data_IF_299328081291
#
_entry.id   IF_299328081291
#
_cell.length_a   1.000
_cell.length_b   1.000
_cell.length_c   1.000
_cell.angle_alpha   90.00
_cell.angle_beta   90.00
_cell.angle_gamma   90.00
#
_symmetry.space_group_name_H-M   'P 1'
#
loop_
_entity.id
_entity.type
_entity.pdbx_description
1 polymer ?
#
# COMPACT_ATOMS: atom_id res chain seq x y z
N UNK A 1 20.71 -8.77 21.07
CA UNK A 1 20.13 -7.25 22.00
C UNK A 1 19.04 -6.99 21.77
N UNK A 2 18.43 -6.28 20.16
CA UNK A 2 17.61 -5.43 20.22
C UNK A 2 16.33 -6.67 20.73
N UNK A 3 16.56 -8.09 20.10
CA UNK A 3 15.27 -9.02 20.43
C UNK A 3 15.55 -9.57 21.95
N UNK A 4 15.94 -9.63 22.33
CA UNK A 4 16.08 -9.69 23.92
C UNK A 4 15.84 -8.84 24.95
N UNK A 5 15.63 -7.39 24.24
CA UNK A 5 14.80 -6.51 24.98
C UNK A 5 13.59 -6.38 24.75
N UNK A 6 13.11 -6.29 23.17
CA UNK A 6 11.82 -6.71 22.75
C UNK A 6 10.85 -7.57 23.87
N UNK A 7 11.51 -9.14 23.42
CA UNK A 7 10.92 -10.04 24.17
C UNK A 7 10.48 -9.64 25.75
N UNK A 8 11.96 -9.32 26.33
CA UNK A 8 11.38 -8.55 27.64
C UNK A 8 10.60 -7.93 27.91
N UNK A 9 9.84 -6.58 27.13
CA UNK A 9 9.01 -5.54 26.86
C UNK A 9 7.81 -6.38 26.83
N UNK A 10 7.54 -7.08 25.75
CA UNK A 10 6.38 -7.90 25.38
C UNK A 10 5.85 -8.64 27.02
N UNK A 11 7.33 -10.07 27.75
CA UNK A 11 6.49 -10.41 28.48
C UNK A 11 5.93 -10.00 29.39
N UNK A 12 6.68 -8.28 30.02
CA UNK A 12 5.87 -7.59 30.99
C UNK A 12 4.81 -6.94 30.39
N UNK A 13 4.79 -6.42 29.20
CA UNK A 13 3.33 -5.69 28.74
C UNK A 13 2.29 -6.98 28.69
N UNK A 14 2.49 -8.46 28.75
CA UNK A 14 1.38 -9.22 28.77
C UNK A 14 1.44 -9.41 30.35
N UNK A 15 2.08 -9.25 31.40
CA UNK A 15 1.91 -9.96 32.68
C UNK A 15 1.27 -8.84 33.25
N UNK A 16 2.04 -7.22 33.33
CA UNK A 16 1.77 -6.59 33.98
C UNK A 16 0.53 -5.29 33.40
N UNK A 17 0.73 -5.48 32.07
CA UNK A 17 0.13 -4.04 31.31
C UNK A 17 1.08 -3.38 30.54
N UNK A 18 0.85 -2.83 29.56
CA UNK A 18 1.95 -1.84 29.01
C UNK A 18 1.89 -0.24 29.85
N UNK A 19 0.85 0.41 30.78
CA UNK A 19 0.84 1.22 31.22
C UNK A 19 1.62 1.04 32.59
N UNK A 20 1.75 0.20 33.05
CA UNK A 20 2.55 -0.20 34.16
C UNK A 20 3.98 -0.93 34.05
N UNK A 21 3.97 -1.29 33.02
CA UNK A 21 5.72 -1.06 32.80
C UNK A 21 6.41 -0.36 31.96
N UNK A 22 7.45 0.12 32.87
CA UNK A 22 8.60 0.84 32.29
C UNK A 22 10.06 0.97 31.77
N UNK A 23 10.45 1.24 31.25
CA UNK A 23 12.11 1.39 30.67
C UNK A 23 13.00 -0.04 31.40
N UNK A 24 12.93 1.03 32.39
CA UNK A 24 13.94 0.49 34.05
C UNK A 24 13.38 -1.01 34.49
N UNK A 25 11.74 -1.22 33.98
CA UNK A 25 11.56 -3.07 34.47
C UNK A 25 12.43 -3.51 33.40
N UNK A 26 12.17 -3.09 31.53
CA UNK A 26 12.72 -3.86 30.70
C UNK A 26 13.88 -4.13 30.37
N UNK A 27 14.68 -2.99 30.79
CA UNK A 27 16.15 -3.16 31.09
C UNK A 27 16.99 -4.06 31.90
N UNK A 28 16.06 -4.33 33.26
CA UNK A 28 16.01 -5.23 34.29
C UNK A 28 16.11 -6.41 33.91
N UNK A 29 14.71 -6.95 33.50
CA UNK A 29 14.27 -8.08 32.72
C UNK A 29 15.36 -8.47 32.16
N UNK A 30 15.79 -7.73 30.97
CA UNK A 30 16.28 -8.38 29.52
C UNK A 30 18.20 -8.14 30.20
N UNK A 31 18.59 -7.94 31.52
CA UNK A 31 19.77 -7.95 31.98
C UNK A 31 20.62 -6.72 30.94
N UNK A 32 20.15 -5.84 30.95
CA UNK A 32 21.06 -4.62 30.01
C UNK A 32 20.77 -3.39 31.19
N UNK A 33 21.75 -2.29 30.53
CA UNK A 33 21.51 -0.23 31.19
C UNK A 33 20.74 -0.13 29.88
N UNK A 34 20.33 1.08 30.52
CA UNK A 34 18.61 1.79 30.08
C UNK A 34 19.61 2.47 28.89
N UNK A 35 20.69 2.74 28.55
CA UNK A 35 21.34 3.10 27.52
C UNK A 35 21.57 2.10 26.22
N UNK A 36 21.35 0.88 26.76
CA UNK A 36 21.06 -0.39 25.42
C UNK A 36 19.71 0.02 25.24
N UNK A 37 18.87 -0.05 25.81
CA UNK A 37 17.51 0.28 25.28
C UNK A 37 17.73 1.22 24.20
N UNK A 38 17.69 2.86 25.16
CA UNK A 38 17.28 3.37 23.74
C UNK A 38 18.41 3.68 22.85
N UNK A 39 19.34 2.76 22.76
CA UNK A 39 20.08 2.51 21.31
C UNK A 39 18.90 2.04 20.42
N UNK A 40 18.05 0.98 20.61
CA UNK A 40 17.90 0.43 19.79
C UNK A 40 16.21 1.20 19.80
N UNK A 41 15.44 1.26 20.55
CA UNK A 41 14.08 2.26 20.83
C UNK A 41 14.44 3.38 21.31
N UNK A 42 13.39 4.46 20.38
CA UNK A 42 13.44 5.55 21.00
C UNK A 42 12.83 5.66 21.72
N UNK A 43 11.33 5.15 22.36
CA UNK A 43 10.58 4.90 22.97
C UNK A 43 10.19 3.54 23.71
N UNK A 44 8.73 3.71 24.69
CA UNK A 44 8.76 2.07 24.80
C UNK A 44 7.92 1.65 24.12
N UNK A 45 6.82 2.49 23.02
CA UNK A 45 5.82 1.55 22.34
C UNK A 45 6.99 1.39 21.11
N UNK A 46 8.09 1.66 20.57
CA UNK A 46 8.82 1.30 19.54
C UNK A 46 9.18 -0.21 20.09
N UNK A 47 9.31 -0.74 21.38
CA UNK A 47 9.52 -2.07 21.57
C UNK A 47 8.70 -3.22 21.19
N UNK A 48 7.40 -2.65 21.08
CA UNK A 48 6.34 -3.31 21.03
C UNK A 48 6.37 -3.89 19.34
N UNK A 49 7.04 -2.82 18.81
CA UNK A 49 6.58 -2.78 17.36
C UNK A 49 7.68 -3.68 16.30
N UNK A 50 7.47 -4.10 15.46
CA UNK A 50 8.87 -4.71 14.64
C UNK A 50 9.49 -3.44 13.97
N UNK A 51 10.45 -3.71 13.30
CA UNK A 51 11.54 -3.15 13.18
C UNK A 51 11.05 -2.33 11.60
N UNK A 52 10.14 -1.20 11.62
CA UNK A 52 9.11 -0.67 10.68
C UNK A 52 10.26 0.72 10.10
N UNK A 53 11.03 1.14 10.63
CA UNK A 53 12.32 2.04 10.35
C UNK A 53 13.35 0.69 9.33
N UNK A 54 14.06 -0.64 9.44
CA UNK A 54 14.53 -1.50 8.66
C UNK A 54 13.68 -1.26 7.90
N UNK A 55 12.52 -2.18 7.94
CA UNK A 55 11.74 -2.13 6.51
C UNK A 55 11.11 -0.87 5.70
N UNK A 56 11.01 0.26 6.01
CA UNK A 56 10.93 1.74 4.89
C UNK A 56 12.67 1.74 4.73
N UNK A 57 13.50 1.57 4.66
CA UNK A 57 14.61 1.82 4.38
C UNK A 57 14.35 0.81 2.89
N UNK A 58 14.12 -0.49 3.69
CA UNK A 58 14.27 -1.85 2.30
C UNK A 58 12.82 -1.56 1.41
N UNK A 59 11.66 -1.04 1.93
CA UNK A 59 10.99 -0.60 0.51
C UNK A 59 11.17 0.49 -0.36
N UNK A 60 11.92 1.64 0.37
CA UNK A 60 12.42 2.73 -0.02
C UNK A 60 13.75 2.03 -1.27
N UNK A 61 14.51 1.56 -0.82
CA UNK A 61 15.82 0.79 -2.09
C UNK A 61 14.92 0.08 -3.11
N UNK A 62 13.67 -0.84 -2.75
CA UNK A 62 13.10 -1.17 -3.31
C UNK A 62 12.70 -0.81 -4.77
N UNK A 63 11.78 0.80 -4.24
CA UNK A 63 11.30 1.43 -5.31
C UNK A 63 11.94 2.21 -6.08
N UNK A 64 13.34 2.73 -5.67
CA UNK A 64 14.72 3.69 -6.41
C UNK A 64 15.06 2.18 -7.21
N UNK A 65 15.37 1.52 -6.85
CA UNK A 65 15.29 0.04 -8.14
C UNK A 65 14.73 -0.14 -9.23
N UNK A 66 13.43 0.56 -8.51
CA UNK A 66 12.64 -0.12 -9.71
C UNK A 66 11.71 1.13 -10.94
N UNK A 67 12.51 2.87 -10.30
CA UNK A 67 12.27 3.94 -10.90
C UNK A 67 11.83 4.03 -12.32
N UNK A 68 12.05 2.62 -12.91
CA UNK A 68 12.40 2.66 -14.73
C UNK A 68 10.80 1.84 -15.37
N UNK A 69 10.27 1.07 -13.90
CA UNK A 69 9.16 0.71 -14.48
C UNK A 69 8.18 0.92 -15.15
N UNK A 70 7.97 -0.10 -16.01
CA UNK A 70 6.19 0.42 -16.92
C UNK A 70 4.96 -0.01 -16.43
N UNK A 71 5.08 -0.34 -15.04
CA UNK A 71 4.03 -0.52 -13.79
C UNK A 71 4.20 0.14 -12.79
N UNK A 72 4.36 1.44 -12.39
CA UNK A 72 4.14 2.09 -11.21
C UNK A 72 3.45 1.59 -9.98
N UNK A 73 2.07 1.17 -10.24
CA UNK A 73 1.37 0.66 -9.79
C UNK A 73 1.65 -1.05 -9.15
N UNK A 74 2.47 -1.27 -9.63
CA UNK A 74 2.42 -2.73 -9.72
C UNK A 74 3.78 -2.70 -9.07
N UNK A 75 4.79 -1.70 -9.51
CA UNK A 75 5.67 -1.41 -8.37
C UNK A 75 5.60 -1.35 -7.22
N UNK A 76 4.56 -0.56 -6.80
CA UNK A 76 3.92 -0.17 -5.28
C UNK A 76 3.30 -1.00 -4.78
N UNK A 77 2.51 -1.82 -5.30
CA UNK A 77 2.11 -3.12 -5.17
C UNK A 77 3.24 -4.17 -4.25
N UNK A 78 3.72 -4.67 -4.74
CA UNK A 78 4.77 -5.55 -4.32
C UNK A 78 6.11 -4.27 -3.36
N UNK A 79 6.50 -3.51 -3.43
CA UNK A 79 6.92 -2.88 -1.97
C UNK A 79 6.13 -3.19 -1.00
N UNK A 80 4.80 -3.26 -1.02
CA UNK A 80 3.83 -3.30 -0.10
C UNK A 80 3.88 -4.88 0.47
N UNK A 81 4.47 -5.78 0.13
CA UNK A 81 4.38 -6.90 0.01
C UNK A 81 5.48 -7.56 1.21
N UNK A 82 6.94 -6.56 1.22
CA UNK A 82 7.85 -6.62 2.43
C UNK A 82 7.43 -6.07 3.35
N UNK A 83 6.35 -5.52 3.59
CA UNK A 83 5.72 -5.22 4.92
C UNK A 83 5.48 -6.41 5.22
N UNK A 84 4.58 -7.41 4.99
CA UNK A 84 3.63 -8.25 5.29
C UNK A 84 4.80 -9.39 4.90
N UNK A 85 5.47 -9.50 4.57
CA UNK A 85 6.78 -10.15 4.68
C UNK A 85 7.58 -10.26 6.24
N UNK A 86 7.84 -8.69 6.77
CA UNK A 86 8.41 -8.65 8.36
C UNK A 86 7.78 -9.17 8.96
N UNK A 87 5.55 -9.06 9.03
CA UNK A 87 4.97 -9.84 9.92
C UNK A 87 4.87 -11.39 10.08
N UNK A 88 5.09 -11.39 8.54
CA UNK A 88 5.15 -12.94 9.02
C UNK A 88 6.17 -13.88 9.35
N UNK A 89 7.12 -12.99 9.40
CA UNK A 89 8.78 -13.60 9.47
C UNK A 89 8.61 -13.99 11.26
N UNK A 90 7.53 -13.88 12.11
CA UNK A 90 6.89 -14.00 13.72
C UNK A 90 5.82 -13.68 13.58
N UNK A 91 4.87 -14.89 13.36
CA UNK A 91 3.54 -14.73 13.50
C UNK A 91 2.62 -14.64 14.55
N UNK A 92 3.80 -15.45 15.63
CA UNK A 92 3.01 -15.41 17.16
C UNK A 92 3.27 -13.70 17.77
N UNK A 93 4.54 -13.60 17.74
CA UNK A 93 4.75 -11.79 18.33
C UNK A 93 3.27 -10.93 17.78
N UNK A 94 3.34 -11.09 16.00
CA UNK A 94 2.58 -10.23 15.73
C UNK A 94 1.26 -10.09 15.82
N UNK A 95 0.54 -11.68 16.15
CA UNK A 95 -0.44 -11.67 16.85
C UNK A 95 -0.80 -11.27 18.18
N UNK A 96 0.36 -11.46 18.98
CA UNK A 96 0.25 -11.06 20.86
C UNK A 96 0.42 -9.21 20.29
N UNK A 97 1.28 -8.73 19.29
CA UNK A 97 1.00 -7.47 19.50
C UNK A 97 -0.04 -6.95 18.72
N UNK A 98 -1.29 -7.26 17.69
CA UNK A 98 -2.01 -7.37 17.04
C UNK A 98 -3.36 -6.79 18.40
N UNK A 99 -2.85 -7.92 19.46
CA UNK A 99 -4.13 -7.79 20.36
C UNK A 99 -4.19 -6.89 21.58
N UNK A 100 -2.28 -6.67 22.02
CA UNK A 100 -1.86 -5.50 22.23
C UNK A 100 -2.68 -3.88 22.06
N UNK A 101 -1.84 -3.81 20.69
CA UNK A 101 -2.19 -2.69 19.93
C UNK A 101 -3.79 -2.44 19.94
N UNK A 102 -4.82 -3.35 20.32
CA UNK A 102 -6.30 -3.18 20.11
C UNK A 102 -6.99 -2.49 21.56
N UNK A 103 -5.58 -3.36 22.62
CA UNK A 103 -6.39 -2.49 23.99
C UNK A 103 -5.78 -1.32 24.39
N UNK A 104 -4.94 -1.12 23.47
CA UNK A 104 -3.86 0.20 23.95
C UNK A 104 -4.43 1.32 23.51
N UNK A 105 -5.11 2.43 24.06
CA UNK A 105 -4.64 3.76 22.92
C UNK A 105 -3.44 3.88 22.38
N UNK A 106 -2.69 4.45 23.12
CA UNK A 106 -1.28 4.97 22.76
C UNK A 106 -0.40 4.30 21.49
N UNK A 107 -0.72 2.69 21.36
CA UNK A 107 0.08 2.38 20.25
C UNK A 107 -0.95 1.99 19.66
N UNK A 108 -2.10 2.53 19.31
CA UNK A 108 -2.68 2.47 18.12
C UNK A 108 -2.64 3.74 17.27
N UNK A 109 -2.42 5.54 18.15
CA UNK A 109 -1.92 6.26 17.69
C UNK A 109 -0.75 6.17 16.99
N UNK A 110 0.75 5.64 17.41
CA UNK A 110 1.57 4.86 17.02
C UNK A 110 1.26 4.51 15.55
N UNK A 111 0.77 3.06 15.78
CA UNK A 111 0.56 2.09 14.61
C UNK A 111 -0.02 3.07 13.39
N UNK A 112 -0.84 4.36 13.67
CA UNK A 112 -1.19 5.00 12.43
C UNK A 112 -0.28 6.10 11.80
N UNK A 113 0.68 6.17 12.86
CA UNK A 113 1.81 7.15 12.19
C UNK A 113 2.59 6.48 11.54
N UNK A 114 3.06 5.51 11.88
CA UNK A 114 3.80 4.42 10.96
C UNK A 114 3.03 3.87 9.61
N UNK A 115 1.62 3.50 9.66
CA UNK A 115 0.94 3.61 8.31
C UNK A 115 1.28 4.35 7.11
N UNK A 116 0.76 5.90 7.85
CA UNK A 116 1.28 7.38 7.45
C UNK A 116 2.41 6.96 6.56
N UNK A 117 3.72 6.70 7.12
CA UNK A 117 4.60 6.83 6.67
C UNK A 117 4.71 6.06 5.27
N UNK A 118 4.48 4.92 5.40
CA UNK A 118 4.30 3.73 4.58
C UNK A 118 3.89 4.09 3.07
N UNK A 119 2.41 5.21 3.18
CA UNK A 119 1.55 5.36 2.60
C UNK A 119 2.17 6.72 1.87
N UNK A 120 2.69 7.81 2.58
CA UNK A 120 4.05 8.80 1.80
C UNK A 120 4.75 8.40 0.71
N UNK A 121 5.17 6.81 1.46
CA UNK A 121 6.35 6.44 0.89
C UNK A 121 6.00 6.35 -0.91
N UNK A 122 5.20 5.48 -0.90
CA UNK A 122 4.64 4.48 -1.96
C UNK A 122 3.94 5.85 -2.43
N UNK A 123 3.17 6.94 -2.22
CA UNK A 123 2.21 7.86 -2.75
C UNK A 123 3.57 9.12 -3.60
N UNK A 124 5.00 9.22 -3.05
CA UNK A 124 6.07 9.91 -3.55
C UNK A 124 6.75 9.31 -4.81
N UNK A 125 6.77 7.82 -4.48
CA UNK A 125 7.21 7.10 -5.59
C UNK A 125 6.01 7.16 -7.21
N UNK A 126 4.62 6.95 -6.67
CA UNK A 126 3.56 7.27 -7.97
C UNK A 126 3.91 8.80 -8.21
N UNK A 127 4.00 9.64 -7.40
CA UNK A 127 3.77 11.34 -7.57
C UNK A 127 5.16 11.42 -9.18
N UNK A 128 6.23 10.93 -8.82
CA UNK A 128 7.36 10.65 -9.50
C UNK A 128 7.23 10.00 -10.96
N UNK A 129 6.91 8.98 -10.66
CA UNK A 129 6.88 8.11 -11.95
C UNK A 129 5.39 7.33 -12.35
N UNK A 130 4.45 7.70 -11.89
CA UNK A 130 3.41 7.54 -12.23
C UNK A 130 2.65 8.47 -13.50
N UNK A 131 1.31 8.12 -13.50
CA UNK A 131 0.73 9.07 -14.86
C UNK A 131 0.54 10.53 -14.45
N UNK A 132 1.43 11.44 -15.18
CA UNK A 132 1.06 12.89 -15.11
C UNK A 132 -0.19 13.64 -15.58
N UNK A 133 0.16 14.70 -15.15
CA UNK A 133 -1.29 15.54 -14.91
C UNK A 133 -1.81 16.43 -14.19
N UNK A 134 -3.18 17.38 -14.66
CA UNK A 134 -3.70 17.98 -13.29
C UNK A 134 -4.11 16.67 -11.94
N UNK A 135 -4.04 15.80 -12.34
CA UNK A 135 -4.59 15.10 -11.03
C UNK A 135 -3.79 14.22 -10.46
N UNK A 136 -2.50 14.53 -11.01
CA UNK A 136 -1.18 13.43 -11.18
C UNK A 136 -1.01 13.18 -9.61
N UNK A 137 -1.13 14.00 -8.65
CA UNK A 137 -0.58 14.39 -7.60
C UNK A 137 -2.04 13.55 -7.02
N UNK A 138 -3.08 13.79 -6.53
CA UNK A 138 -4.26 13.21 -6.03
C UNK A 138 -4.44 11.85 -6.52
N UNK A 139 -4.23 11.40 -7.89
CA UNK A 139 -4.20 9.81 -8.18
C UNK A 139 -3.02 9.09 -7.33
N UNK A 140 -2.08 9.63 -7.21
CA UNK A 140 -0.77 8.87 -6.41
C UNK A 140 -0.77 8.64 -4.87
N UNK A 141 -2.09 9.94 -4.40
CA UNK A 141 -2.36 9.85 -2.64
C UNK A 141 -3.51 8.29 -2.80
N UNK A 142 -4.38 8.70 -3.66
CA UNK A 142 -5.58 7.54 -3.60
C UNK A 142 -5.03 6.48 -3.87
N UNK A 143 -4.33 5.85 -4.94
CA UNK A 143 -3.27 4.71 -5.32
C UNK A 143 -2.67 4.33 -4.40
N UNK A 144 -1.97 5.11 -3.76
CA UNK A 144 -1.02 4.49 -2.33
C UNK A 144 -2.32 4.64 -1.38
N UNK A 145 -3.17 5.44 -0.97
CA UNK A 145 -3.82 4.71 0.27
C UNK A 145 -4.74 3.47 0.21
N UNK A 146 -5.11 3.31 -1.13
CA UNK A 146 -6.18 1.82 -1.75
C UNK A 146 -4.90 0.68 -1.54
N UNK A 147 -3.09 0.83 -2.03
CA UNK A 147 -2.37 -0.50 -1.80
C UNK A 147 -2.34 -0.39 -0.18
N UNK A 148 -2.27 0.81 0.65
CA UNK A 148 -2.38 0.97 2.15
C UNK A 148 -3.41 -0.16 3.11
N UNK A 149 -4.84 0.38 2.37
CA UNK A 149 -5.85 -0.54 2.73
C UNK A 149 -6.58 -1.49 2.32
N UNK A 150 -5.82 -1.94 1.48
CA UNK A 150 -5.40 -3.62 0.75
C UNK A 150 -4.46 -4.54 1.37
N UNK A 151 -3.12 -3.52 1.59
CA UNK A 151 -2.47 -4.56 2.27
C UNK A 151 -3.13 -5.03 3.89
N UNK A 152 -3.60 -3.58 4.54
CA UNK A 152 -4.17 -3.52 6.31
C UNK A 152 -5.19 -4.42 6.04
N UNK A 153 -6.02 -4.52 5.18
CA UNK A 153 -7.65 -5.81 5.48
C UNK A 153 -6.55 -7.44 5.52
N UNK A 154 -5.44 -7.12 4.46
CA UNK A 154 -4.83 -8.92 4.21
C UNK A 154 -3.99 -8.90 5.77
N UNK A 155 -3.49 -8.15 6.31
CA UNK A 155 -2.55 -8.30 7.63
C UNK A 155 -3.72 -8.54 8.49
N UNK A 156 -4.55 -7.81 8.65
CA UNK A 156 -5.65 -7.98 9.54
C UNK A 156 -6.39 -9.34 9.60
N UNK A 157 -6.91 -9.64 8.38
CA UNK A 157 -7.18 -11.06 8.23
C UNK A 157 -6.78 -11.82 8.71
N UNK A 158 -5.44 -11.70 8.19
CA UNK A 158 -4.38 -12.55 9.05
C UNK A 158 -3.90 -13.04 10.31
N UNK A 159 -3.72 -11.96 10.95
CA UNK A 159 -3.89 -11.95 12.53
C UNK A 159 -5.34 -11.97 13.25
N UNK A 160 -6.38 -12.14 12.47
CA UNK A 160 -7.62 -12.61 13.40
C UNK A 160 -7.55 -13.81 13.36
N UNK A 161 -6.86 -14.57 11.93
CA UNK A 161 -6.63 -16.11 11.91
C UNK A 161 -5.60 -16.84 12.96
N UNK A 162 -5.08 -15.56 13.72
CA UNK A 162 -3.73 -16.07 14.48
C UNK A 162 -2.59 -16.57 14.34
N UNK A 163 -2.49 -15.51 12.74
CA UNK A 163 -0.96 -15.81 12.06
C UNK A 163 -0.87 -17.09 11.27
N UNK A 164 -2.28 -18.52 10.97
CA UNK A 164 -2.57 -19.02 10.70
C UNK A 164 -2.02 -18.93 8.82
N UNK A 165 -2.14 -19.82 7.79
CA UNK A 165 -1.84 -19.69 6.73
C UNK A 165 -1.02 -18.93 5.51
N UNK A 166 -1.78 -18.43 3.95
CA UNK A 166 -0.69 -18.18 3.45
C UNK A 166 -0.82 -16.37 3.20
N UNK A 167 0.01 -15.83 4.04
CA UNK A 167 -0.08 -14.52 4.43
C UNK A 167 0.35 -13.74 3.07
N UNK A 168 1.67 -14.15 2.12
CA UNK A 168 1.95 -13.96 1.16
C UNK A 168 0.44 -13.89 0.17
N UNK A 169 -0.16 -14.65 -0.17
CA UNK A 169 -1.01 -15.71 -0.98
C UNK A 169 -2.44 -14.51 -0.70
N UNK A 170 -2.24 -14.15 0.28
CA UNK A 170 -3.47 -13.33 1.20
C UNK A 170 -3.42 -12.04 0.66
N UNK A 171 -2.17 -11.36 1.15
CA UNK A 171 -1.50 -10.19 0.56
C UNK A 171 -1.70 -9.75 -1.01
N UNK A 172 -1.00 -10.88 -1.83
CA UNK A 172 -1.32 -11.05 -3.22
C UNK A 172 -2.69 -10.80 -3.42
N UNK A 173 -3.65 -11.48 -3.12
CA UNK A 173 -4.81 -11.37 -3.42
C UNK A 173 -5.63 -10.01 -3.08
N UNK A 174 -5.60 -9.41 -2.35
CA UNK A 174 -5.80 -7.95 -1.76
C UNK A 174 -5.16 -7.42 -3.03
N UNK A 175 -4.11 -6.74 -3.36
CA UNK A 175 -3.04 -6.22 -3.57
C UNK A 175 -3.72 -6.42 -5.42
N UNK A 176 -4.21 -7.23 -6.30
CA UNK A 176 -4.55 -7.74 -6.85
C UNK A 176 -5.89 -6.85 -7.49
N UNK A 177 -6.72 -6.75 -6.20
CA UNK A 177 -7.88 -5.78 -6.72
C UNK A 177 -7.44 -4.30 -6.81
N UNK A 178 -6.03 -3.97 -6.67
CA UNK A 178 -5.53 -2.61 -6.67
C UNK A 178 -5.30 -2.77 -8.14
N UNK A 179 -4.33 -3.92 -8.42
CA UNK A 179 -4.36 -3.71 -9.72
C UNK A 179 -4.68 -3.72 -10.97
N UNK A 180 -5.96 -4.42 -10.72
CA UNK A 180 -7.49 -4.70 -11.72
C UNK A 180 -7.72 -3.64 -11.70
N UNK A 181 -7.61 -1.90 -10.67
CA UNK A 181 -8.19 -0.93 -10.47
C UNK A 181 -7.38 -0.22 -11.68
N UNK A 182 -6.43 -0.14 -11.35
CA UNK A 182 -5.48 0.97 -11.44
C UNK A 182 -3.85 0.97 -11.73
N UNK A 183 -4.02 -0.34 -11.93
CA UNK A 183 -2.58 -1.06 -12.65
C UNK A 183 -2.75 -0.86 -14.41
N UNK A 184 -0.93 -1.31 -15.26
CA UNK A 184 -1.28 -0.91 -16.83
C UNK A 184 -2.20 -1.82 -17.41
N UNK A 185 -2.49 -3.04 -16.92
CA UNK A 185 -3.42 -4.06 -17.51
C UNK A 185 -4.93 -2.97 -17.12
N UNK A 186 -5.32 -2.46 -16.01
CA UNK A 186 -6.42 -1.48 -15.53
C UNK A 186 -6.42 -0.49 -16.63
N UNK A 187 -7.36 -0.57 -17.71
CA UNK A 187 -6.96 0.84 -19.02
C UNK A 187 -7.78 1.78 -17.83
N UNK A 188 -7.17 2.49 -17.37
CA UNK A 188 -7.09 4.10 -17.48
C UNK A 188 -6.54 4.81 -18.55
N UNK A 189 -6.18 4.00 -19.61
CA UNK A 189 -5.83 5.10 -20.92
C UNK A 189 -7.16 5.69 -21.33
N UNK A 190 -7.64 6.63 -22.09
CA UNK A 190 -8.75 6.85 -23.23
C UNK A 190 -9.21 5.52 -23.66
N UNK A 191 -10.34 5.30 -23.93
CA UNK A 191 -10.71 4.11 -24.82
C UNK A 191 -10.18 4.66 -26.03
N UNK A 192 -9.27 3.44 -26.43
CA UNK A 192 -8.00 2.86 -27.79
C UNK A 192 -9.82 3.68 -28.69
N UNK A 193 -9.73 4.68 -29.35
CA UNK A 193 -10.47 4.87 -30.53
C UNK A 193 -9.55 3.40 -32.02
N UNK A 194 -10.13 2.53 -31.76
CA UNK A 194 -9.57 1.67 -33.09
C UNK A 194 -9.97 2.03 -34.23
N UNK A 195 -9.40 2.36 -35.24
CA UNK A 195 -10.32 2.82 -36.50
C UNK A 195 -11.06 2.08 -37.30
N UNK A 196 -12.14 2.75 -37.56
CA UNK A 196 -13.70 1.12 -37.78
C UNK A 196 -13.17 0.41 -38.77
N UNK A 197 -13.36 -1.26 -38.74
CA UNK A 197 -13.59 -1.69 -39.84
C UNK A 197 -14.05 -1.33 -41.36
N UNK A 198 -13.62 -1.45 -42.21
CA UNK A 198 -13.64 -1.19 -43.43
C UNK A 198 -15.01 -2.10 -43.83
N UNK A 199 -16.66 -1.07 -43.93
CA UNK A 199 -17.51 -1.27 -44.56
C UNK A 199 -18.86 -0.92 -43.53
N UNK A 200 -18.19 0.35 -43.37
CA UNK A 200 -19.86 0.79 -43.26
C UNK A 200 -20.47 1.88 -43.94
N UNK A 201 -21.80 2.16 -43.99
CA UNK A 201 -22.71 2.77 -45.86
C UNK A 201 -22.01 4.05 -45.84
N UNK A 202 -21.80 4.82 -46.04
CA UNK A 202 -21.00 5.97 -46.67
C UNK A 202 -22.24 7.19 -46.68
N UNK A 203 -22.45 7.54 -45.75
CA UNK A 203 -23.81 8.66 -45.01
C UNK A 203 -22.68 9.82 -44.38
N UNK A 204 -23.44 10.86 -44.81
CA UNK A 204 -22.86 12.41 -43.95
C UNK A 204 -22.97 12.72 -42.99
N UNK A 205 -22.76 11.52 -41.68
CA UNK A 205 -22.87 11.64 -41.01
C UNK A 205 -21.58 11.13 -40.09
N UNK A 206 -20.56 11.64 -39.18
CA UNK A 206 -19.35 11.06 -38.58
C UNK A 206 -20.06 9.77 -37.49
N UNK A 207 -19.45 9.16 -37.60
CA UNK A 207 -20.03 7.95 -36.98
C UNK A 207 -18.75 7.63 -35.61
N UNK A 208 -19.23 7.31 -34.64
CA UNK A 208 -18.55 6.86 -33.51
C UNK A 208 -18.70 5.53 -32.89
N UNK A 209 -17.55 4.90 -33.34
CA UNK A 209 -18.06 3.59 -32.61
C UNK A 209 -16.89 3.11 -31.45
N UNK A 210 -17.67 3.01 -30.13
CA UNK A 210 -16.66 2.89 -29.08
C UNK A 210 -16.61 1.23 -28.76
N UNK A 211 -15.77 0.48 -28.29
CA UNK A 211 -15.40 -1.31 -27.64
C UNK A 211 -15.07 -0.87 -26.69
N UNK A 212 -16.16 -1.08 -25.29
CA UNK A 212 -16.02 -1.32 -23.95
C UNK A 212 -15.65 -2.54 -23.95
N UNK A 213 -14.43 -2.79 -22.70
CA UNK A 213 -15.15 -4.06 -22.11
C UNK A 213 -16.13 -4.38 -21.60
N UNK A 214 -16.87 -5.49 -21.50
CA UNK A 214 -17.95 -6.13 -20.56
C UNK A 214 -17.52 -5.85 -18.98
N UNK A 215 -18.49 -5.33 -18.67
CA UNK A 215 -18.62 -4.57 -17.06
C UNK A 215 -17.75 -3.27 -16.73
N UNK A 216 -18.23 -2.66 -18.38
CA UNK A 216 -17.27 -0.98 -18.06
C UNK A 216 -18.53 -0.26 -17.36
N UNK A 217 -18.73 0.63 -16.56
CA UNK A 217 -19.48 1.38 -16.32
C UNK A 217 -20.05 1.97 -17.10
N UNK A 218 -21.59 2.56 -17.76
CA UNK A 218 -21.53 3.09 -18.54
C UNK A 218 -21.28 4.83 -18.85
N UNK A 219 -21.34 5.13 -17.63
CA UNK A 219 -20.66 6.83 -17.44
C UNK A 219 -19.38 6.90 -18.42
N UNK A 220 -18.66 5.78 -17.72
CA UNK A 220 -17.66 5.66 -18.71
C UNK A 220 -17.17 5.96 -20.03
N UNK A 221 -18.71 4.52 -20.52
CA UNK A 221 -18.67 4.58 -22.02
C UNK A 221 -19.10 5.74 -22.74
N UNK A 222 -20.34 6.77 -21.91
CA UNK A 222 -20.65 8.21 -22.32
C UNK A 222 -19.56 8.98 -22.74
N UNK A 223 -18.32 9.26 -20.92
CA UNK A 223 -17.58 9.89 -21.60
C UNK A 223 -16.34 10.13 -22.73
N UNK A 224 -16.21 8.72 -22.64
CA UNK A 224 -15.38 8.45 -23.98
C UNK A 224 -16.10 8.55 -25.25
N UNK A 225 -17.60 8.54 -25.36
CA UNK A 225 -18.14 9.00 -26.49
C UNK A 225 -17.86 10.80 -26.54
N UNK A 226 -18.18 11.21 -25.38
CA UNK A 226 -18.29 13.01 -25.08
C UNK A 226 -17.29 13.07 -25.91
N UNK A 227 -15.92 12.91 -25.61
CA UNK A 227 -14.32 13.38 -25.87
C UNK A 227 -14.23 13.04 -26.78
N UNK A 228 -14.36 11.72 -27.80
CA UNK A 228 -14.05 11.38 -29.08
C UNK A 228 -15.00 12.58 -30.18
N UNK A 229 -16.32 13.20 -29.17
CA UNK A 229 -17.06 14.20 -30.27
C UNK A 229 -16.63 15.61 -30.01
N UNK A 230 -16.10 15.74 -28.67
CA UNK A 230 -15.75 17.13 -28.57
C UNK A 230 -14.28 17.39 -29.06
N UNK A 231 -13.59 16.33 -29.35
CA UNK A 231 -12.36 16.51 -30.33
C UNK A 231 -12.38 17.19 -31.65
N UNK A 232 -12.78 18.41 -31.95
CA UNK A 232 -12.73 18.77 -33.76
C UNK A 232 -11.61 18.55 -33.97
N UNK A 233 -11.23 17.61 -35.31
CA UNK A 233 -10.17 17.91 -36.56
C UNK A 233 -9.43 19.27 -36.47
N UNK A 234 -8.42 19.17 -36.33
CA UNK A 234 -7.68 20.31 -36.46
C UNK A 234 -7.45 20.24 -37.96
N UNK A 235 -8.08 21.41 -38.99
CA UNK A 235 -8.14 21.20 -40.03
C UNK A 235 -6.82 21.99 -40.61
N UNK A 236 -5.62 21.44 -40.87
CA UNK A 236 -4.52 22.18 -41.27
C UNK A 236 -4.87 22.88 -42.62
N UNK A 237 -5.03 23.70 -42.55
CA UNK A 237 -5.07 24.95 -43.77
C UNK A 237 -3.77 25.16 -44.16
N UNK A 238 -3.47 25.16 -45.54
CA UNK A 238 -2.23 25.22 -46.11
C UNK A 238 -1.02 25.98 -45.98
#
# INVERSE_FOLDING_TARGET
>A
MREALARAAFELFLDRGFERTTVDDIVARAGVGRRSFFRYFPSKEDAVFPDHEGCLVEMTAYLEANTGSPDPVGTVCDAARIVMRMYAAKPDFSVQRYRLTREVPGLRTYELSVVRRYERTLANHLRAHGPQGPDGSLRAEVIASAVVAAHNNALRSWLRAGGEGDAEAAVDHALSLVRDVWGTSGSFGAPAVTALPAGLPEGDGEVVVMVARKGTPVWRVVQGIESALGASPVTGGA
#
